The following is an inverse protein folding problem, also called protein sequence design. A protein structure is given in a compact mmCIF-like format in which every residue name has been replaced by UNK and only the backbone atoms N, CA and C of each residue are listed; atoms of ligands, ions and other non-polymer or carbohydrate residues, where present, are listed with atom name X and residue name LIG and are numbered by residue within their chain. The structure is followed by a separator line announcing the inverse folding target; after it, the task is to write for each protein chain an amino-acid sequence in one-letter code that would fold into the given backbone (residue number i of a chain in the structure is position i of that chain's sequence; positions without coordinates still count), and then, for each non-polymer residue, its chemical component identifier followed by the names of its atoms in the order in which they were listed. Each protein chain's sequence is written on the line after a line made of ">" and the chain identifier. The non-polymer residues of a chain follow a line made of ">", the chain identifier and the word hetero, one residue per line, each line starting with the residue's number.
data_IF_610440361213
#
_entry.id   IF_610440361213
#
_cell.length_a   1.000
_cell.length_b   1.000
_cell.length_c   1.000
_cell.angle_alpha   90.00
_cell.angle_beta   90.00
_cell.angle_gamma   90.00
#
_symmetry.space_group_name_H-M   'P 1'
#
loop_
_entity.id
_entity.type
_entity.pdbx_description
1 polymer ?
#
# COMPACT_ATOMS: atom_id res chain seq x y z
N UNK A 1 -49.41 18.17 -41.55
CA UNK A 1 -50.28 16.40 -40.38
C UNK A 1 -49.26 15.93 -40.53
N UNK A 2 -47.90 15.58 -39.58
CA UNK A 2 -47.23 14.14 -39.26
C UNK A 2 -46.66 13.75 -40.42
N UNK A 3 -45.61 13.45 -39.57
CA UNK A 3 -44.79 13.04 -38.48
C UNK A 3 -43.08 13.59 -38.34
N UNK A 4 -43.02 13.58 -37.44
CA UNK A 4 -41.36 13.70 -37.09
C UNK A 4 -40.67 12.62 -36.84
N UNK A 5 -39.19 11.98 -37.51
CA UNK A 5 -39.15 10.73 -37.04
C UNK A 5 -37.58 11.43 -36.46
N UNK A 6 -37.86 11.27 -35.21
CA UNK A 6 -37.04 11.68 -34.23
C UNK A 6 -36.13 10.00 -33.93
N UNK A 7 -34.86 10.40 -34.54
CA UNK A 7 -33.71 8.74 -34.61
C UNK A 7 -33.20 9.05 -33.05
N UNK A 8 -33.46 8.80 -31.90
CA UNK A 8 -32.90 8.57 -30.72
C UNK A 8 -31.47 8.13 -31.04
N UNK A 9 -30.44 8.43 -30.73
CA UNK A 9 -29.27 8.12 -30.71
C UNK A 9 -28.90 7.60 -28.84
N UNK A 10 -28.65 6.33 -28.60
CA UNK A 10 -28.38 5.88 -27.76
C UNK A 10 -27.28 5.54 -27.62
N UNK A 11 -26.31 6.80 -26.86
CA UNK A 11 -25.13 6.69 -26.80
C UNK A 11 -25.12 5.79 -25.21
N UNK A 12 -25.41 4.66 -25.41
CA UNK A 12 -24.75 3.84 -24.27
C UNK A 12 -22.77 4.16 -23.79
N UNK A 13 -22.74 4.89 -22.77
CA UNK A 13 -21.64 4.80 -22.00
C UNK A 13 -21.53 3.51 -21.29
N UNK A 14 -20.35 3.22 -22.02
CA UNK A 14 -19.69 1.47 -21.71
C UNK A 14 -18.65 2.06 -21.04
N UNK A 15 -18.99 2.11 -19.42
CA UNK A 15 -17.88 2.38 -18.60
C UNK A 15 -17.18 1.69 -18.57
N UNK A 16 -15.78 1.66 -19.08
CA UNK A 16 -15.14 0.48 -18.79
C UNK A 16 -14.96 0.18 -16.96
N UNK A 17 -16.09 -1.25 -16.76
CA UNK A 17 -15.03 -1.75 -15.52
C UNK A 17 -13.98 -1.67 -15.17
N UNK A 18 -13.78 -0.65 -14.45
CA UNK A 18 -12.23 -0.61 -14.03
C UNK A 18 -12.07 -1.52 -13.03
N UNK A 19 -11.64 -3.02 -13.57
CA UNK A 19 -11.28 -4.16 -12.46
C UNK A 19 -10.29 -3.75 -12.05
N UNK A 20 -10.15 -4.19 -10.59
CA UNK A 20 -8.99 -3.67 -10.22
C UNK A 20 -7.54 -4.56 -10.32
N UNK A 21 -7.28 -3.99 -11.10
CA UNK A 21 -5.58 -4.76 -12.00
C UNK A 21 -5.13 -5.60 -10.43
N UNK A 22 -5.29 -6.94 -10.76
CA UNK A 22 -4.33 -8.23 -10.47
C UNK A 22 -3.16 -7.68 -9.41
N UNK A 23 -2.93 -7.58 -8.82
CA UNK A 23 -1.47 -7.48 -7.52
C UNK A 23 -0.41 -7.77 -8.23
N UNK A 24 0.83 -7.17 -8.18
CA UNK A 24 1.57 -7.56 -8.78
C UNK A 24 2.27 -8.53 -8.32
N UNK A 25 3.43 -9.36 -8.95
CA UNK A 25 3.68 -10.76 -8.79
C UNK A 25 4.49 -10.58 -7.35
N UNK A 26 5.18 -9.55 -6.82
CA UNK A 26 5.79 -8.94 -6.29
C UNK A 26 5.11 -8.35 -4.82
N UNK A 27 3.74 -8.25 -5.04
CA UNK A 27 3.14 -7.93 -3.74
C UNK A 27 1.97 -8.92 -3.76
N UNK A 28 2.05 -9.70 -4.49
CA UNK A 28 1.43 -11.29 -4.20
C UNK A 28 2.40 -12.40 -3.58
N UNK A 29 3.48 -12.39 -3.71
CA UNK A 29 4.77 -12.78 -3.65
C UNK A 29 4.60 -12.67 -1.35
N UNK A 30 4.72 -11.19 -1.08
CA UNK A 30 4.34 -10.63 0.27
C UNK A 30 3.30 -11.30 1.07
N UNK A 31 2.28 -11.46 0.60
CA UNK A 31 1.06 -11.60 1.02
C UNK A 31 0.77 -13.03 0.76
N UNK A 32 0.99 -14.08 0.49
CA UNK A 32 1.60 -15.70 -0.06
C UNK A 32 2.64 -15.74 1.09
N UNK A 33 3.70 -15.37 1.25
CA UNK A 33 4.79 -15.40 2.13
C UNK A 33 4.00 -15.28 3.60
N UNK A 34 2.93 -14.08 4.13
CA UNK A 34 2.62 -13.73 4.92
C UNK A 34 1.21 -14.94 5.80
N UNK A 35 0.53 -15.35 4.54
CA UNK A 35 -0.11 -16.76 4.54
C UNK A 35 0.45 -17.23 5.04
N UNK A 36 1.65 -17.91 4.52
CA UNK A 36 2.38 -19.14 4.81
C UNK A 36 2.57 -19.36 6.33
N UNK A 37 3.46 -17.85 6.07
CA UNK A 37 3.93 -17.72 7.55
C UNK A 37 2.88 -18.33 9.11
N UNK A 38 1.79 -17.12 8.92
CA UNK A 38 0.54 -18.13 10.14
C UNK A 38 0.39 -19.68 9.74
N UNK A 39 -0.02 -19.63 8.83
CA UNK A 39 -0.44 -21.26 8.41
C UNK A 39 0.85 -22.25 9.08
N UNK A 40 2.17 -22.15 9.28
CA UNK A 40 3.26 -22.66 9.51
C UNK A 40 2.77 -22.31 11.31
N UNK A 41 2.51 -21.05 11.92
CA UNK A 41 2.29 -20.64 13.14
C UNK A 41 1.68 -21.71 13.76
N UNK A 42 1.46 -22.49 14.06
CA UNK A 42 0.25 -23.02 15.34
C UNK A 42 -0.88 -23.83 14.16
N UNK A 43 -0.61 -23.96 13.14
CA UNK A 43 -1.61 -23.84 11.98
C UNK A 43 -2.76 -22.33 11.98
N UNK A 44 -2.11 -21.54 12.07
CA UNK A 44 -2.71 -20.62 12.40
C UNK A 44 -3.52 -19.96 10.56
N UNK A 45 -4.61 -19.30 10.73
CA UNK A 45 -5.67 -19.15 9.51
C UNK A 45 -4.86 -17.28 9.24
N UNK A 46 -4.49 -17.10 7.77
CA UNK A 46 -4.54 -16.14 7.52
C UNK A 46 -5.49 -15.18 7.23
N UNK A 47 -5.71 -13.69 7.74
CA UNK A 47 -6.54 -12.92 7.14
C UNK A 47 -6.23 -11.81 6.52
N UNK A 48 -6.86 -10.73 5.46
CA UNK A 48 -6.27 -9.62 5.15
C UNK A 48 -7.61 -8.54 4.87
N UNK A 49 -7.59 -7.59 5.27
CA UNK A 49 -8.05 -6.73 5.08
C UNK A 49 -8.24 -6.04 2.92
N UNK A 50 -9.30 -5.86 2.43
CA UNK A 50 -9.41 -5.31 1.13
C UNK A 50 -8.36 -3.70 1.13
N UNK A 51 -8.00 -3.28 2.14
CA UNK A 51 -6.97 -2.22 2.20
C UNK A 51 -5.60 -2.80 2.37
N UNK A 52 -5.16 -4.14 2.55
CA UNK A 52 -3.86 -4.62 2.57
C UNK A 52 -2.86 -4.14 1.71
N UNK A 53 -3.40 -4.17 0.12
CA UNK A 53 -2.60 -3.76 -0.56
C UNK A 53 -3.44 -2.24 -1.37
N UNK A 54 -2.59 -0.82 -1.48
CA UNK A 54 -2.96 0.61 -2.02
C UNK A 54 -2.36 0.40 -2.90
N UNK A 55 -2.43 1.59 -4.04
CA UNK A 55 -1.78 2.45 -4.75
C UNK A 55 -1.44 3.62 -4.45
N UNK A 56 0.01 4.23 -5.05
CA UNK A 56 0.25 5.51 -4.85
C UNK A 56 1.10 5.46 -6.30
N UNK A 57 1.50 6.83 -6.61
CA UNK A 57 2.43 7.23 -7.43
C UNK A 57 3.76 7.67 -6.52
N UNK A 58 4.49 6.73 -6.79
CA UNK A 58 5.81 7.65 -6.07
C UNK A 58 7.11 7.88 -7.04
N UNK A 59 6.70 7.23 -8.26
CA UNK A 59 7.98 7.61 -9.26
C UNK A 59 7.55 9.02 -10.27
N UNK A 60 5.96 9.47 -9.79
CA UNK A 60 5.83 10.39 -10.73
C UNK A 60 5.18 9.90 -12.20
N UNK A 61 5.48 8.71 -12.61
CA UNK A 61 5.46 8.54 -14.07
C UNK A 61 3.51 8.47 -14.66
N UNK A 62 2.45 8.94 -13.41
CA UNK A 62 1.35 8.36 -13.83
C UNK A 62 1.02 6.89 -13.44
N UNK A 63 1.45 6.34 -13.32
CA UNK A 63 1.61 4.44 -12.74
C UNK A 63 1.45 4.56 -11.61
N UNK A 64 0.57 3.90 -10.54
CA UNK A 64 0.58 4.02 -9.37
C UNK A 64 1.40 2.76 -9.04
N UNK A 65 2.33 3.07 -8.00
CA UNK A 65 3.18 2.13 -7.37
C UNK A 65 2.22 1.35 -6.12
N UNK A 66 2.35 0.04 -6.12
CA UNK A 66 1.86 -0.68 -4.76
C UNK A 66 2.27 -0.68 -3.80
N UNK A 67 1.23 -0.67 -2.68
CA UNK A 67 2.03 -0.44 -1.26
C UNK A 67 1.36 -1.73 -0.48
N UNK A 68 2.27 -2.79 -0.24
CA UNK A 68 1.70 -3.61 1.16
C UNK A 68 1.73 -3.61 2.57
N UNK A 69 0.76 -3.41 3.18
CA UNK A 69 0.42 -2.91 4.31
C UNK A 69 -0.09 -3.92 5.34
N UNK A 70 1.05 -4.40 6.46
CA UNK A 70 1.12 -5.73 7.21
C UNK A 70 0.00 -5.42 8.33
N UNK A 71 -0.35 -3.55 8.76
CA UNK A 71 -1.28 -3.57 9.68
C UNK A 71 -2.83 -4.27 9.18
N UNK A 72 -3.03 -4.27 7.81
CA UNK A 72 -4.01 -5.06 7.51
C UNK A 72 -4.25 -6.65 7.57
N UNK A 73 -2.96 -7.15 7.76
CA UNK A 73 -2.71 -8.71 8.30
C UNK A 73 -3.40 -9.06 9.79
N UNK A 74 -3.81 -10.13 9.70
CA UNK A 74 -4.05 -10.64 10.92
C UNK A 74 -3.81 -12.57 10.74
N UNK A 75 -3.48 -12.94 11.95
CA UNK A 75 -3.47 -14.39 12.29
C UNK A 75 -4.32 -14.72 13.15
N UNK A 76 -4.87 -16.06 13.25
CA UNK A 76 -5.83 -16.14 14.36
C UNK A 76 -4.81 -16.80 15.56
N UNK A 77 -3.44 -17.14 15.42
CA UNK A 77 -2.67 -18.05 16.36
C UNK A 77 -1.63 -16.57 17.16
N UNK A 78 -1.78 -15.29 16.00
CA UNK A 78 -0.62 -14.91 16.77
C UNK A 78 -1.26 -12.99 16.30
N UNK A 79 -1.36 -12.36 17.57
CA UNK A 79 -2.00 -11.10 17.28
C UNK A 79 -0.95 -10.14 17.00
N UNK A 80 0.55 -10.16 16.78
CA UNK A 80 1.61 -9.40 16.37
C UNK A 80 2.54 -10.30 15.37
N UNK A 81 2.12 -10.76 14.53
CA UNK A 81 3.07 -11.70 13.77
C UNK A 81 3.71 -10.28 12.64
N UNK A 82 3.24 -9.60 12.26
CA UNK A 82 4.18 -8.76 11.32
C UNK A 82 4.08 -6.92 11.42
N UNK A 83 3.80 -7.53 12.98
CA UNK A 83 4.24 -6.00 14.07
C UNK A 83 4.61 -5.99 15.60
N UNK A 84 5.02 -5.10 15.71
CA UNK A 84 5.59 -4.89 17.75
C UNK A 84 5.43 -3.39 18.10
N UNK A 85 5.82 -3.36 18.95
CA UNK A 85 6.55 -2.03 19.69
C UNK A 85 7.14 -1.03 18.69
N UNK A 86 7.97 -1.79 17.86
CA UNK A 86 8.73 -0.90 16.46
C UNK A 86 7.86 -0.50 15.84
N UNK A 87 7.06 -1.32 15.55
CA UNK A 87 5.80 -0.75 14.51
C UNK A 87 5.59 -1.98 13.92
N UNK A 88 4.74 -1.80 12.37
CA UNK A 88 4.45 -2.78 11.68
C UNK A 88 4.72 -2.84 10.30
N UNK A 89 5.14 -4.04 9.45
CA UNK A 89 5.86 -3.77 8.41
C UNK A 89 4.85 -3.44 6.73
N UNK A 90 5.57 -2.44 6.38
CA UNK A 90 5.19 -1.96 5.01
C UNK A 90 6.03 -2.36 4.10
N UNK A 91 5.61 -2.70 2.90
CA UNK A 91 6.08 -2.67 1.33
C UNK A 91 5.98 -1.99 0.47
N UNK A 92 6.65 -1.20 -0.21
CA UNK A 92 6.65 -0.61 -1.73
C UNK A 92 6.74 -1.26 -2.50
N UNK A 93 6.37 -1.39 -3.31
CA UNK A 93 7.07 -2.55 -4.77
C UNK A 93 6.80 -1.57 -6.07
N UNK A 94 8.61 -0.93 -6.32
CA UNK A 94 8.47 -0.06 -7.52
C UNK A 94 9.33 -0.99 -8.32
N UNK A 95 8.30 -0.94 -9.46
CA UNK A 95 9.27 -1.85 -10.16
C UNK A 95 9.93 -3.01 -10.13
N UNK A 96 8.42 -3.94 -9.88
CA UNK A 96 8.73 -4.92 -8.83
C UNK A 96 9.85 -5.45 -8.31
N UNK A 97 10.35 -4.39 -7.73
CA UNK A 97 11.24 -4.53 -6.19
C UNK A 97 10.68 -4.23 -4.83
N UNK A 98 10.49 -4.81 -4.23
CA UNK A 98 9.86 -4.17 -2.94
C UNK A 98 11.04 -3.64 -1.71
N UNK A 99 10.41 -2.34 -1.07
CA UNK A 99 11.10 -1.76 -0.52
C UNK A 99 10.59 -1.79 1.04
N UNK A 100 11.11 -2.38 1.73
CA UNK A 100 10.66 -2.67 3.19
C UNK A 100 11.03 -1.39 4.10
N UNK A 101 10.03 -1.22 5.14
CA UNK A 101 9.44 -0.38 5.98
C UNK A 101 9.06 -0.90 7.61
N UNK A 102 9.49 -0.12 8.48
CA UNK A 102 8.89 -0.76 9.70
C UNK A 102 8.07 0.64 10.14
N UNK A 103 6.94 0.69 10.55
CA UNK A 103 5.90 2.37 10.95
C UNK A 103 5.20 1.71 11.66
N UNK A 104 4.84 2.67 12.88
CA UNK A 104 3.67 2.74 13.68
C UNK A 104 2.22 3.24 13.28
N UNK A 105 2.43 4.09 11.90
CA UNK A 105 1.59 4.58 11.02
C UNK A 105 2.23 4.87 9.88
N UNK A 106 1.42 5.31 8.71
CA UNK A 106 2.05 5.92 7.14
C UNK A 106 0.76 6.41 6.73
N UNK A 107 1.42 7.53 6.05
CA UNK A 107 0.81 8.58 5.16
C UNK A 107 1.04 8.60 4.12
N UNK A 108 0.70 8.93 2.78
CA UNK A 108 1.37 9.47 1.73
C UNK A 108 0.52 10.92 1.60
N UNK A 109 1.46 11.95 1.20
CA UNK A 109 0.94 12.88 0.47
C UNK A 109 1.28 13.78 -0.44
N UNK A 110 1.12 14.77 -1.17
CA UNK A 110 1.56 15.18 -2.16
C UNK A 110 2.29 16.64 -1.40
N UNK A 111 3.46 16.87 -2.07
CA UNK A 111 4.01 17.93 -1.54
C UNK A 111 4.66 18.83 -3.44
N UNK A 112 3.86 19.46 -3.23
CA UNK A 112 4.04 20.25 -4.68
C UNK A 112 4.30 19.51 -5.75
N UNK A 113 3.02 18.69 -5.96
CA UNK A 113 3.25 17.70 -7.10
C UNK A 113 4.26 16.35 -6.69
N UNK A 114 5.15 16.26 -5.45
CA UNK A 114 5.98 15.39 -5.06
C UNK A 114 5.16 14.25 -4.27
N UNK A 115 5.15 13.01 -4.44
CA UNK A 115 4.40 12.05 -3.54
C UNK A 115 5.87 11.61 -2.33
N UNK A 116 5.30 12.01 -1.19
CA UNK A 116 5.80 11.62 0.11
C UNK A 116 5.26 10.82 0.73
N UNK A 117 6.22 10.02 0.98
CA UNK A 117 5.87 8.94 2.21
C UNK A 117 6.30 9.26 3.56
N UNK A 118 5.21 9.67 4.60
CA UNK A 118 5.28 9.80 5.68
C UNK A 118 5.36 8.24 7.32
N UNK A 119 6.51 8.10 7.67
CA UNK A 119 6.32 6.81 8.48
C UNK A 119 6.64 7.46 9.78
N UNK A 120 5.42 7.16 11.10
CA UNK A 120 5.16 7.40 11.75
C UNK A 120 6.18 5.87 12.61
N UNK A 121 7.54 6.78 12.85
CA UNK A 121 8.39 5.36 13.30
C UNK A 121 9.24 5.12 15.16
N UNK A 122 9.45 3.98 15.37
CA UNK A 122 10.21 4.21 17.17
C UNK A 122 11.00 5.45 17.34
N UNK A 123 10.75 6.20 18.43
CA UNK A 123 11.20 7.26 18.72
C UNK A 123 12.64 7.37 18.81
N UNK A 124 13.31 5.91 18.85
CA UNK A 124 15.15 5.42 18.69
C UNK A 124 15.73 5.27 17.78
N UNK A 125 14.09 6.05 16.33
CA UNK A 125 15.04 6.17 14.74
C UNK A 125 15.34 7.64 14.56
N UNK A 126 14.68 8.59 15.49
CA UNK A 126 15.30 9.82 15.69
C UNK A 126 15.93 9.96 16.73
N UNK A 127 16.94 9.21 17.60
CA UNK A 127 17.94 9.43 18.81
C UNK A 127 16.96 10.14 19.81
N UNK A 128 15.44 9.62 19.65
CA UNK A 128 14.60 10.14 20.97
C UNK A 128 14.16 9.06 21.87
N UNK A 129 13.93 8.77 23.10
CA UNK A 129 13.26 8.15 24.19
C UNK A 129 11.48 8.00 24.43
N UNK A 130 11.27 9.12 24.13
CA UNK A 130 9.67 9.41 24.43
C UNK A 130 9.01 10.29 22.92
N UNK A 131 9.93 11.28 22.34
CA UNK A 131 8.97 12.02 21.26
C UNK A 131 8.34 11.31 20.15
N UNK A 132 7.53 11.65 19.37
CA UNK A 132 7.17 11.50 18.10
C UNK A 132 8.16 11.53 16.98
N UNK A 133 8.65 10.58 16.47
CA UNK A 133 9.81 10.54 15.52
C UNK A 133 8.71 9.81 13.93
N UNK A 134 9.26 10.79 13.10
CA UNK A 134 8.46 10.34 11.85
C UNK A 134 10.10 11.09 10.88
N UNK A 135 9.47 9.56 9.57
CA UNK A 135 10.74 10.33 8.03
C UNK A 135 9.66 10.22 7.58
N UNK A 136 9.86 11.14 6.51
CA UNK A 136 9.68 11.74 5.40
C UNK A 136 10.64 11.04 4.15
N UNK A 137 9.85 10.27 3.47
CA UNK A 137 10.94 10.01 2.26
C UNK A 137 10.50 10.49 0.62
N UNK A 138 11.25 10.16 -0.18
CA UNK A 138 10.80 10.21 -1.78
C UNK A 138 11.35 9.88 -2.50
N UNK A 139 11.31 9.66 -3.49
CA UNK A 139 11.59 8.27 -4.70
C UNK A 139 12.75 9.63 -5.51
N UNK A 140 13.69 9.24 -5.89
CA UNK A 140 14.23 9.43 -6.95
C UNK A 140 16.10 8.62 -7.19
N UNK A 141 15.22 7.34 -8.15
CA UNK A 141 16.56 6.18 -8.22
C UNK A 141 16.24 5.57 -6.39
N UNK A 142 15.11 5.63 -5.67
CA UNK A 142 15.04 4.58 -4.38
C UNK A 142 14.32 5.93 -3.39
N UNK A 143 13.94 4.95 -2.68
CA UNK A 143 13.35 6.03 -0.77
C UNK A 143 14.70 6.67 -0.22
N UNK A 144 14.29 7.69 -0.23
CA UNK A 144 16.00 8.74 0.34
C UNK A 144 14.94 9.27 1.37
N UNK A 145 15.65 9.21 2.57
CA UNK A 145 14.84 10.30 3.82
C UNK A 145 15.59 12.04 3.02
N UNK A 146 14.13 13.01 2.94
CA UNK A 146 14.66 14.39 2.82
C UNK A 146 15.46 14.86 3.83
N UNK A 147 16.73 15.66 3.35
CA UNK A 147 17.30 16.70 4.73
C UNK A 147 16.84 18.02 4.07
#
# INVERSE_FOLDING_TARGET
>A
MKSLLTISLIFLCLSPLAFGADPSPAASEIVQNAKEECARFENGEFHATEQAISHHDFTGDGQPEEIVDASQFSCSTSASMWGGSGGTFLWVVVEGKPYEFLANRWKTIDFDGQSVLILAVHSSECSDTIGPCFRALVWRDGFRTTR
#
